data_IF_099861560458
#
_entry.id   IF_099861560458
#
_cell.length_a   1.000
_cell.length_b   1.000
_cell.length_c   1.000
_cell.angle_alpha   90.00
_cell.angle_beta   90.00
_cell.angle_gamma   90.00
#
_symmetry.space_group_name_H-M   'P 1'
#
loop_
_entity.id
_entity.type
_entity.pdbx_description
1 polymer ?
#
# COMPACT_ATOMS: atom_id res chain seq x y z
N UNK A 1 -30.39 34.24 -41.90
CA UNK A 1 -29.14 33.56 -42.54
C UNK A 1 -28.19 33.58 -41.48
N UNK A 2 -27.00 33.08 -40.72
CA UNK A 2 -25.89 33.02 -40.49
C UNK A 2 -25.37 32.04 -39.51
N UNK A 3 -25.65 31.01 -39.73
CA UNK A 3 -25.00 29.60 -39.06
C UNK A 3 -23.67 29.52 -39.44
N UNK A 4 -22.56 30.50 -39.29
CA UNK A 4 -20.97 30.27 -39.52
C UNK A 4 -20.56 30.34 -38.07
N UNK A 5 -19.38 29.57 -37.86
CA UNK A 5 -18.26 29.00 -37.29
C UNK A 5 -18.48 27.95 -36.14
N UNK A 6 -18.74 26.83 -36.70
CA UNK A 6 -18.45 25.80 -35.67
C UNK A 6 -16.68 25.65 -35.56
N UNK A 7 -16.11 26.17 -34.58
CA UNK A 7 -15.02 26.07 -33.99
C UNK A 7 -14.75 24.91 -33.83
N UNK A 8 -14.24 24.14 -34.55
CA UNK A 8 -13.74 23.03 -33.75
C UNK A 8 -12.88 22.63 -32.49
N UNK A 9 -13.24 22.42 -31.04
CA UNK A 9 -12.53 22.93 -29.81
C UNK A 9 -11.35 21.62 -30.32
N UNK A 10 -10.67 22.53 -29.84
CA UNK A 10 -9.17 21.38 -29.61
C UNK A 10 -9.65 20.84 -28.27
N UNK A 11 -9.02 19.74 -28.16
CA UNK A 11 -9.38 19.06 -26.90
C UNK A 11 -8.62 19.82 -25.67
N UNK A 12 -9.34 20.61 -24.83
CA UNK A 12 -9.03 21.27 -23.87
C UNK A 12 -8.01 20.85 -22.79
N UNK A 13 -6.90 21.72 -23.25
CA UNK A 13 -5.45 21.11 -22.07
C UNK A 13 -6.07 20.72 -20.39
N UNK A 14 -6.88 21.44 -20.38
CA UNK A 14 -8.26 21.19 -18.98
C UNK A 14 -8.75 19.73 -19.06
N UNK A 15 -8.28 18.95 -18.06
CA UNK A 15 -8.74 17.62 -17.62
C UNK A 15 -10.47 17.82 -17.19
N UNK A 16 -11.17 17.00 -16.93
CA UNK A 16 -12.22 16.85 -16.07
C UNK A 16 -12.16 16.82 -14.46
N UNK A 17 -10.90 16.52 -14.13
CA UNK A 17 -10.47 16.82 -12.96
C UNK A 17 -10.47 17.92 -12.38
N UNK A 18 -9.81 18.86 -13.13
CA UNK A 18 -9.22 19.99 -13.07
C UNK A 18 -10.59 21.06 -12.94
N UNK A 19 -11.75 21.17 -13.78
CA UNK A 19 -12.69 21.57 -14.23
C UNK A 19 -13.64 20.99 -12.53
N UNK A 20 -12.88 19.50 -11.76
CA UNK A 20 -13.85 19.53 -10.72
C UNK A 20 -13.37 20.22 -9.26
N UNK A 21 -11.97 20.52 -9.25
CA UNK A 21 -10.98 20.80 -8.62
C UNK A 21 -11.70 22.36 -8.66
N UNK A 22 -11.13 23.32 -9.67
CA UNK A 22 -11.89 24.67 -9.86
C UNK A 22 -13.24 24.88 -9.09
N UNK A 23 -14.23 24.42 -9.56
CA UNK A 23 -15.37 24.18 -8.94
C UNK A 23 -15.64 24.12 -7.42
N UNK A 24 -14.76 23.09 -6.59
CA UNK A 24 -14.90 23.31 -5.03
C UNK A 24 -14.11 24.54 -4.90
N UNK A 25 -13.05 24.63 -5.51
CA UNK A 25 -12.10 26.36 -4.77
C UNK A 25 -12.83 27.10 -5.39
N UNK A 26 -14.24 27.59 -6.29
CA UNK A 26 -15.12 28.39 -6.25
C UNK A 26 -15.68 28.40 -5.32
N UNK A 27 -16.23 27.36 -4.60
CA UNK A 27 -17.55 27.54 -3.67
C UNK A 27 -16.79 27.87 -2.46
N UNK A 28 -15.21 26.75 -2.41
CA UNK A 28 -14.69 27.41 -1.25
C UNK A 28 -14.73 29.04 -0.70
N UNK A 29 -13.96 29.57 -2.37
CA UNK A 29 -14.19 31.06 -1.93
C UNK A 29 -15.23 32.33 -1.79
N UNK A 30 -16.62 31.68 -2.45
CA UNK A 30 -17.97 31.82 -2.27
C UNK A 30 -18.51 31.79 -0.91
N UNK A 31 -18.02 30.84 -0.10
CA UNK A 31 -17.93 30.49 1.66
C UNK A 31 -17.10 31.47 2.14
N UNK A 32 -15.90 31.64 1.92
CA UNK A 32 -14.89 32.48 2.74
C UNK A 32 -15.51 34.19 2.69
N UNK A 33 -15.92 34.49 1.51
CA UNK A 33 -16.68 36.06 0.91
C UNK A 33 -18.23 35.78 2.17
N UNK A 34 -18.56 34.98 2.13
CA UNK A 34 -19.90 35.25 3.13
C UNK A 34 -19.30 34.90 4.45
N UNK A 35 -18.53 34.49 4.65
CA UNK A 35 -18.22 34.60 6.52
C UNK A 35 -17.67 35.63 6.25
N UNK A 36 -16.81 36.18 5.77
CA UNK A 36 -16.20 38.02 6.01
C UNK A 36 -17.89 38.91 5.57
N UNK A 37 -18.37 38.74 5.12
CA UNK A 37 -19.72 39.11 5.09
C UNK A 37 -20.24 39.32 6.62
N UNK A 38 -20.38 38.15 6.98
CA UNK A 38 -21.60 37.79 8.12
C UNK A 38 -20.55 38.40 9.42
N UNK A 39 -18.94 38.53 9.29
CA UNK A 39 -18.20 38.68 10.66
C UNK A 39 -18.57 40.56 10.41
N UNK A 40 -18.18 40.82 9.73
CA UNK A 40 -18.14 42.56 9.17
C UNK A 40 -19.91 42.86 9.78
N UNK A 41 -20.83 42.29 9.85
CA UNK A 41 -22.28 42.60 9.90
C UNK A 41 -21.91 42.28 11.66
N UNK A 42 -21.70 40.96 12.08
CA UNK A 42 -21.90 40.76 13.74
C UNK A 42 -21.15 42.21 14.59
N UNK A 43 -19.59 42.47 14.10
CA UNK A 43 -19.43 43.61 14.66
C UNK A 43 -20.03 44.83 14.65
N UNK A 44 -21.05 45.20 13.78
CA UNK A 44 -21.67 46.42 13.40
C UNK A 44 -22.69 46.15 14.42
N UNK A 45 -22.98 44.56 14.62
CA UNK A 45 -24.74 44.14 15.59
C UNK A 45 -24.13 44.86 17.17
N UNK A 46 -22.57 44.26 17.31
CA UNK A 46 -22.29 44.59 18.49
C UNK A 46 -21.89 45.90 19.25
N UNK A 47 -21.68 46.73 18.46
CA UNK A 47 -21.35 47.98 18.49
C UNK A 47 -22.89 48.90 18.54
N UNK A 48 -24.14 48.52 17.72
CA UNK A 48 -25.40 49.23 18.38
C UNK A 48 -25.91 48.57 19.84
N UNK A 49 -25.79 47.15 19.55
CA UNK A 49 -26.15 46.78 21.39
C UNK A 49 -25.29 46.86 22.25
N UNK A 50 -23.97 47.88 22.27
CA UNK A 50 -23.17 48.66 23.16
C UNK A 50 -23.72 49.81 23.41
N UNK A 51 -24.37 50.63 22.01
CA UNK A 51 -25.03 51.63 22.44
C UNK A 51 -26.49 51.79 22.92
N UNK A 52 -27.51 50.46 22.37
CA UNK A 52 -28.67 50.24 23.47
C UNK A 52 -28.52 50.15 24.43
N UNK A 53 -27.35 49.42 25.13
CA UNK A 53 -26.95 49.14 26.55
C UNK A 53 -26.56 50.44 27.31
N UNK A 54 -26.29 51.71 26.68
CA UNK A 54 -25.86 52.78 27.13
C UNK A 54 -26.95 53.48 27.30
N UNK A 55 -28.33 53.44 26.47
CA UNK A 55 -29.34 54.55 26.31
C UNK A 55 -30.35 53.51 26.87
N UNK A 56 -30.28 52.45 27.81
CA UNK A 56 -31.35 51.82 28.73
C UNK A 56 -32.01 50.74 28.24
N UNK A 57 -32.40 50.92 26.57
CA UNK A 57 -33.00 49.58 26.20
C UNK A 57 -32.62 48.24 25.67
N UNK A 58 -32.36 47.83 27.69
CA UNK A 58 -31.89 46.25 27.24
C UNK A 58 -32.75 45.51 26.68
N UNK A 59 -34.03 45.36 26.10
CA UNK A 59 -35.09 44.17 25.41
C UNK A 59 -34.52 44.08 23.81
N UNK A 60 -34.27 45.50 23.35
CA UNK A 60 -33.48 45.86 21.73
C UNK A 60 -32.27 45.03 22.07
N UNK A 61 -31.41 45.23 22.98
CA UNK A 61 -30.08 44.93 23.22
C UNK A 61 -29.90 43.36 23.03
N UNK A 62 -30.80 43.01 23.67
CA UNK A 62 -31.05 41.17 23.67
C UNK A 62 -31.15 40.62 22.93
N UNK A 63 -32.36 41.27 22.15
CA UNK A 63 -32.96 40.67 20.40
C UNK A 63 -31.59 40.47 19.60
N UNK A 64 -30.78 41.63 19.98
CA UNK A 64 -29.34 42.07 18.66
C UNK A 64 -28.44 40.88 19.37
N UNK A 65 -28.26 40.54 20.15
CA UNK A 65 -27.17 39.77 20.72
C UNK A 65 -27.86 38.49 20.62
N UNK A 66 -28.70 37.81 21.09
CA UNK A 66 -29.77 36.38 20.50
C UNK A 66 -29.03 36.66 18.36
N UNK A 67 -29.43 37.57 17.96
CA UNK A 67 -29.28 37.48 16.18
C UNK A 67 -27.68 37.42 16.16
N UNK A 68 -26.75 38.19 16.65
CA UNK A 68 -25.42 37.90 17.26
C UNK A 68 -24.86 36.47 17.12
N UNK A 69 -25.47 35.96 18.12
CA UNK A 69 -25.63 34.31 18.71
C UNK A 69 -25.31 32.78 17.70
N UNK A 70 -27.04 33.81 16.78
CA UNK A 70 -27.59 32.55 15.50
C UNK A 70 -26.32 32.98 14.34
N UNK A 71 -25.95 34.08 14.48
CA UNK A 71 -25.03 34.17 12.95
C UNK A 71 -23.64 33.51 13.62
N UNK A 72 -23.32 33.76 14.68
CA UNK A 72 -22.12 32.70 15.57
C UNK A 72 -22.28 31.16 14.66
N UNK A 73 -23.11 30.62 14.91
CA UNK A 73 -23.53 29.25 14.71
C UNK A 73 -23.84 28.71 13.34
N UNK A 74 -23.95 30.21 11.99
CA UNK A 74 -24.45 29.85 10.71
C UNK A 74 -23.00 30.18 10.81
N UNK A 75 -21.68 31.16 10.91
CA UNK A 75 -19.93 31.12 10.76
C UNK A 75 -19.28 29.53 11.14
N UNK A 76 -19.56 29.06 12.34
CA UNK A 76 -19.23 27.56 12.67
C UNK A 76 -19.23 26.75 11.34
N UNK A 77 -20.77 26.70 11.15
CA UNK A 77 -21.29 25.96 10.09
C UNK A 77 -20.42 26.10 8.60
N UNK A 78 -20.52 27.04 8.80
CA UNK A 78 -19.79 27.32 6.80
C UNK A 78 -18.12 27.32 7.55
N UNK A 79 -17.46 27.51 8.41
CA UNK A 79 -15.78 26.53 8.56
C UNK A 79 -15.85 25.45 8.10
N UNK A 80 -16.79 24.65 9.26
CA UNK A 80 -16.83 22.98 8.69
C UNK A 80 -16.88 22.81 7.19
N UNK A 81 -17.89 23.52 7.02
CA UNK A 81 -18.23 22.87 5.06
C UNK A 81 -16.88 23.86 4.22
N UNK A 82 -16.05 24.85 5.03
CA UNK A 82 -15.29 25.13 4.16
C UNK A 82 -13.27 23.91 4.40
N UNK A 83 -13.61 23.71 5.61
CA UNK A 83 -12.69 22.63 5.95
C UNK A 83 -13.13 21.23 4.53
N UNK A 84 -14.15 20.95 5.24
CA UNK A 84 -14.83 19.79 4.07
C UNK A 84 -14.62 19.73 2.74
N UNK A 85 -14.57 20.55 2.36
CA UNK A 85 -14.17 21.37 0.78
C UNK A 85 -12.54 21.15 0.33
N UNK A 86 -11.44 22.00 1.55
CA UNK A 86 -10.23 21.41 1.49
C UNK A 86 -10.14 20.18 1.63
N UNK A 87 -10.54 19.52 2.09
CA UNK A 87 -10.58 18.09 2.23
C UNK A 87 -10.58 17.15 0.88
N UNK A 88 -11.82 17.35 0.26
CA UNK A 88 -11.95 16.98 -1.11
C UNK A 88 -11.60 17.62 -1.84
N UNK A 89 -10.55 18.48 -1.92
CA UNK A 89 -9.67 18.96 -2.25
C UNK A 89 -8.30 18.53 -2.50
N UNK A 90 -8.00 18.08 -1.28
CA UNK A 90 -6.58 17.34 -1.12
C UNK A 90 -6.80 15.91 -1.59
N UNK A 91 -8.24 15.27 -1.53
CA UNK A 91 -8.50 13.55 -1.44
C UNK A 91 -8.43 13.27 -2.88
N UNK A 92 -8.74 14.34 -3.86
CA UNK A 92 -8.53 14.18 -5.19
C UNK A 92 -7.57 14.79 -5.77
N UNK A 93 -6.55 15.44 -5.14
CA UNK A 93 -5.08 15.41 -5.46
C UNK A 93 -4.48 13.76 -5.12
N UNK A 94 -4.93 13.47 -3.85
CA UNK A 94 -4.00 12.21 -3.54
C UNK A 94 -4.48 10.79 -4.38
N UNK A 95 -5.80 10.66 -4.77
CA UNK A 95 -6.24 10.15 -5.76
C UNK A 95 -5.42 10.12 -7.19
N UNK A 96 -4.72 11.36 -7.49
CA UNK A 96 -4.07 10.86 -8.62
C UNK A 96 -2.84 10.47 -8.78
N UNK A 97 -2.76 10.84 -7.52
CA UNK A 97 -1.23 9.97 -7.08
C UNK A 97 -1.32 8.36 -7.15
N UNK A 98 -2.17 7.93 -6.30
CA UNK A 98 -2.51 6.61 -6.41
C UNK A 98 -3.13 6.18 -7.57
N UNK A 99 -4.24 6.63 -8.88
CA UNK A 99 -3.96 6.11 -9.94
C UNK A 99 -2.44 5.73 -10.55
N UNK A 100 -1.58 7.01 -10.60
CA UNK A 100 -0.52 6.35 -10.93
C UNK A 100 0.33 5.05 -10.61
N UNK A 101 0.42 5.32 -8.97
CA UNK A 101 1.04 4.19 -8.18
C UNK A 101 0.07 2.80 -9.23
N UNK A 102 -1.26 2.14 -9.34
CA UNK A 102 -2.23 1.52 -9.92
C UNK A 102 -0.86 1.14 -11.48
N UNK A 103 -1.19 2.38 -12.20
CA UNK A 103 -0.45 2.49 -13.81
C UNK A 103 0.72 1.25 -14.03
N UNK A 104 2.13 2.13 -12.59
CA UNK A 104 2.89 1.42 -12.31
C UNK A 104 2.77 0.10 -11.88
N UNK A 105 1.97 -0.11 -11.31
CA UNK A 105 1.85 -1.80 -10.62
C UNK A 105 1.20 -2.41 -12.19
N UNK A 106 0.57 -2.10 -12.99
CA UNK A 106 0.04 -2.48 -13.98
C UNK A 106 1.08 -3.01 -14.89
N UNK A 107 1.79 -1.78 -15.20
CA UNK A 107 3.08 -2.09 -16.60
C UNK A 107 4.15 -3.54 -16.02
N UNK A 108 4.53 -3.49 -14.27
CA UNK A 108 4.89 -3.86 -13.09
C UNK A 108 4.28 -5.91 -13.55
N UNK A 109 3.58 -5.64 -13.54
CA UNK A 109 2.37 -7.27 -13.59
C UNK A 109 2.46 -7.50 -14.51
N UNK A 110 2.12 -7.08 -16.29
CA UNK A 110 2.65 -6.99 -17.55
C UNK A 110 3.83 -7.38 -18.32
N UNK A 111 4.92 -6.24 -17.35
CA UNK A 111 5.84 -7.21 -17.60
C UNK A 111 6.45 -8.41 -16.90
N UNK A 112 6.06 -9.09 -15.78
CA UNK A 112 6.29 -10.24 -15.21
C UNK A 112 5.15 -11.28 -15.97
N UNK A 113 4.02 -11.21 -16.63
CA UNK A 113 3.39 -11.86 -17.71
C UNK A 113 4.43 -12.23 -18.60
N UNK A 114 4.92 -11.13 -19.07
CA UNK A 114 5.73 -11.36 -20.48
C UNK A 114 7.26 -12.02 -20.10
N UNK A 115 7.63 -11.86 -19.02
CA UNK A 115 8.97 -12.96 -18.47
C UNK A 115 8.40 -14.14 -18.19
N UNK A 116 7.17 -14.75 -17.64
CA UNK A 116 6.87 -15.37 -17.21
C UNK A 116 6.75 -16.77 -18.16
N UNK A 117 6.19 -16.10 -19.19
CA UNK A 117 5.70 -16.69 -20.67
C UNK A 117 6.65 -17.21 -21.48
N UNK A 118 8.04 -16.74 -21.18
CA UNK A 118 9.26 -16.47 -22.06
C UNK A 118 9.56 -17.64 -21.13
N UNK A 119 9.85 -17.88 -20.12
CA UNK A 119 10.24 -18.99 -19.11
C UNK A 119 9.04 -19.99 -18.84
N UNK A 120 8.26 -20.01 -19.11
CA UNK A 120 7.12 -21.64 -18.53
C UNK A 120 7.44 -22.24 -19.79
N UNK A 121 7.43 -21.70 -21.14
CA UNK A 121 7.17 -23.06 -22.33
C UNK A 121 8.66 -23.91 -22.63
N UNK A 122 10.03 -23.69 -22.70
CA UNK A 122 11.10 -24.01 -23.33
C UNK A 122 11.67 -24.43 -21.59
N UNK A 123 11.63 -24.44 -20.72
CA UNK A 123 11.97 -24.89 -19.14
C UNK A 123 10.77 -25.40 -18.90
N UNK A 124 9.44 -26.15 -18.89
CA UNK A 124 8.66 -27.15 -18.85
C UNK A 124 8.52 -28.11 -19.82
N UNK A 125 8.26 -27.66 -21.07
CA UNK A 125 8.76 -28.59 -21.70
C UNK A 125 10.20 -29.92 -21.77
N UNK A 126 11.31 -28.95 -21.77
CA UNK A 126 12.66 -29.87 -21.10
C UNK A 126 12.74 -30.38 -20.01
N UNK A 127 12.05 -30.00 -18.75
CA UNK A 127 11.53 -30.92 -17.40
C UNK A 127 11.28 -32.01 -17.93
N UNK A 128 9.95 -31.96 -18.70
CA UNK A 128 8.92 -33.07 -18.82
C UNK A 128 9.71 -34.03 -19.43
N UNK A 129 10.45 -33.71 -20.35
CA UNK A 129 11.32 -34.61 -21.67
C UNK A 129 12.38 -35.33 -20.68
N UNK A 130 13.14 -34.35 -20.00
CA UNK A 130 13.88 -34.97 -19.16
C UNK A 130 13.17 -36.44 -17.95
N UNK A 131 12.66 -35.58 -17.28
CA UNK A 131 11.75 -36.35 -16.59
C UNK A 131 11.20 -38.08 -16.94
N UNK A 132 10.48 -37.73 -18.17
CA UNK A 132 9.99 -38.89 -18.78
C UNK A 132 11.42 -39.53 -19.30
N UNK A 133 12.28 -38.95 -19.98
CA UNK A 133 13.40 -40.31 -20.70
C UNK A 133 14.52 -40.49 -19.22
N UNK A 134 13.95 -39.93 -18.42
CA UNK A 134 15.19 -40.89 -16.99
C UNK A 134 13.78 -42.16 -15.90
N UNK A 135 12.91 -42.03 -16.28
CA UNK A 135 11.93 -42.76 -15.89
C UNK A 135 12.06 -43.66 -16.97
N UNK A 136 12.28 -43.65 -18.59
CA UNK A 136 12.24 -44.84 -18.92
C UNK A 136 13.77 -45.50 -18.82
N UNK A 137 14.90 -45.27 -18.68
CA UNK A 137 16.04 -45.14 -18.57
C UNK A 137 16.04 -46.17 -16.86
N UNK A 138 15.10 -45.83 -15.74
CA UNK A 138 14.83 -46.30 -14.60
C UNK A 138 13.93 -47.85 -15.30
N UNK A 139 13.46 -47.39 -15.85
CA UNK A 139 12.16 -49.09 -16.37
C UNK A 139 13.28 -50.11 -16.87
N UNK A 140 14.08 -49.38 -18.22
CA UNK A 140 15.48 -50.23 -18.63
C UNK A 140 16.38 -50.81 -17.59
N UNK A 141 16.44 -50.00 -16.73
CA UNK A 141 17.68 -50.95 -15.52
C UNK A 141 16.69 -51.74 -14.77
N UNK A 142 15.58 -51.58 -14.20
CA UNK A 142 14.59 -52.49 -13.53
C UNK A 142 14.68 -53.83 -14.52
N UNK A 143 14.29 -53.51 -15.98
CA UNK A 143 13.81 -54.38 -17.23
C UNK A 143 15.04 -55.34 -16.95
N UNK A 144 16.45 -54.80 -17.11
CA UNK A 144 17.64 -55.51 -17.18
C UNK A 144 18.03 -56.55 -15.44
N UNK A 145 17.92 -55.89 -14.82
CA UNK A 145 18.22 -56.45 -13.15
C UNK A 145 16.88 -57.50 -13.12
N UNK A 146 15.14 -57.51 -13.41
CA UNK A 146 14.80 -58.40 -13.39
C UNK A 146 14.89 -59.65 -13.43
N UNK A 147 15.41 -60.09 -14.28
CA UNK A 147 16.08 -61.29 -14.88
C UNK A 147 17.19 -62.05 -14.22
N UNK A 148 18.39 -60.90 -13.86
CA UNK A 148 19.57 -61.74 -13.51
C UNK A 148 19.61 -61.66 -12.13
N UNK A 149 18.75 -61.68 -10.91
CA UNK A 149 18.95 -61.42 -9.28
C UNK A 149 18.21 -62.81 -9.03
N UNK A 150 19.13 -63.88 -8.38
CA UNK A 150 18.17 -64.77 -6.96
C UNK A 150 17.71 -63.86 -5.88
N UNK A 151 16.84 -64.56 -5.72
CA UNK A 151 16.03 -64.46 -4.33
C UNK A 151 16.83 -64.34 -3.09
N UNK A 152 18.00 -64.69 -2.74
CA UNK A 152 19.13 -64.62 -2.02
C UNK A 152 19.66 -63.71 -2.30
N UNK A 153 20.13 -62.70 -3.89
CA UNK A 153 20.60 -61.62 -3.63
C UNK A 153 19.57 -60.46 -3.58
N UNK A 154 18.97 -60.69 -3.90
CA UNK A 154 17.84 -59.29 -3.41
C UNK A 154 17.76 -59.65 -2.05
N UNK A 155 17.90 -60.61 -0.95
CA UNK A 155 17.97 -60.22 0.31
C UNK A 155 19.09 -59.49 1.13
N UNK A 156 20.16 -59.86 0.22
CA UNK A 156 21.64 -59.76 0.15
C UNK A 156 21.82 -57.67 0.14
N UNK A 157 21.05 -57.59 -0.76
CA UNK A 157 20.69 -55.78 -1.37
C UNK A 157 20.11 -55.30 -0.58
N UNK A 158 19.16 -56.02 0.55
CA UNK A 158 18.37 -55.13 1.45
C UNK A 158 19.25 -54.69 2.17
N UNK A 159 19.55 -56.05 2.81
CA UNK A 159 20.57 -55.93 4.01
C UNK A 159 21.60 -54.73 3.93
N UNK A 160 22.32 -54.59 3.13
CA UNK A 160 23.10 -53.47 2.62
C UNK A 160 22.77 -52.26 2.33
N UNK A 161 21.56 -52.08 1.81
CA UNK A 161 20.39 -50.89 1.55
C UNK A 161 20.66 -50.29 3.04
N UNK A 162 19.38 -51.09 3.93
CA UNK A 162 19.38 -50.63 5.52
C UNK A 162 20.58 -50.83 5.81
N UNK A 163 21.72 -50.95 5.83
CA UNK A 163 22.89 -50.46 6.67
C UNK A 163 24.05 -49.29 6.07
N UNK A 164 23.27 -48.71 4.70
CA UNK A 164 23.64 -47.43 4.09
C UNK A 164 22.73 -46.56 4.81
N UNK A 165 21.49 -46.49 4.98
CA UNK A 165 20.43 -45.62 5.58
C UNK A 165 20.62 -45.66 6.90
N UNK A 166 20.72 -46.57 7.93
CA UNK A 166 20.88 -46.57 8.93
C UNK A 166 22.12 -45.42 9.29
N UNK A 167 23.46 -45.93 8.57
CA UNK A 167 24.40 -45.22 8.69
C UNK A 167 24.19 -43.62 8.21
N UNK A 168 23.60 -42.99 6.98
CA UNK A 168 22.95 -41.83 6.58
C UNK A 168 22.39 -41.45 7.59
N UNK A 169 21.54 -41.63 8.45
CA UNK A 169 20.51 -41.51 9.46
C UNK A 169 21.12 -40.95 11.13
N UNK A 170 22.28 -41.92 11.11
CA UNK A 170 23.00 -41.89 12.10
C UNK A 170 24.14 -40.52 11.76
N UNK A 171 24.12 -40.21 10.81
CA UNK A 171 25.06 -39.45 10.44
C UNK A 171 24.11 -37.93 10.42
N UNK A 172 23.07 -38.11 10.07
CA UNK A 172 22.09 -36.90 10.15
C UNK A 172 21.71 -36.58 11.69
N UNK A 173 21.45 -37.42 12.16
CA UNK A 173 21.12 -37.57 13.91
C UNK A 173 22.34 -36.99 14.78
N UNK A 174 24.19 -37.05 14.16
CA UNK A 174 24.76 -36.54 14.81
C UNK A 174 25.45 -35.08 14.30
N UNK A 175 24.96 -34.72 12.84
CA UNK A 175 24.89 -33.60 11.86
C UNK A 175 24.22 -32.48 13.16
N UNK A 176 22.79 -33.00 13.68
CA UNK A 176 21.40 -32.17 14.43
C UNK A 176 22.44 -31.61 15.54
N UNK A 177 23.30 -32.52 16.84
CA UNK A 177 23.99 -32.65 17.74
C UNK A 177 24.75 -31.46 17.35
N UNK A 178 25.69 -31.56 16.72
CA UNK A 178 26.50 -30.88 16.75
C UNK A 178 26.22 -29.28 15.76
N UNK A 179 25.11 -29.05 14.62
CA UNK A 179 25.17 -27.59 14.70
C UNK A 179 23.72 -27.09 16.07
N UNK A 180 23.24 -27.76 16.48
CA UNK A 180 22.70 -27.38 18.26
C UNK A 180 24.13 -26.65 19.15
N UNK A 181 25.38 -27.50 19.17
CA UNK A 181 26.53 -27.02 19.95
C UNK A 181 27.03 -25.72 19.52
N UNK A 182 27.13 -25.47 17.91
CA UNK A 182 27.60 -24.45 17.47
C UNK A 182 26.79 -23.40 17.21
N UNK A 183 25.39 -23.54 17.60
CA UNK A 183 24.46 -22.35 18.19
C UNK A 183 24.33 -21.87 19.62
N UNK A 184 24.56 -22.24 20.68
CA UNK A 184 25.05 -22.24 21.45
C UNK A 184 26.31 -21.07 21.60
N UNK A 185 27.27 -21.60 21.62
CA UNK A 185 28.52 -20.71 21.81
C UNK A 185 28.76 -19.41 20.93
N UNK A 186 27.81 -19.19 20.21
CA UNK A 186 28.00 -17.80 19.29
C UNK A 186 27.19 -16.32 20.09
N UNK A 187 26.15 -17.58 21.33
CA UNK A 187 25.57 -15.98 22.08
C UNK A 187 26.51 -15.63 23.05
N UNK A 188 27.39 -16.44 23.59
CA UNK A 188 28.03 -15.43 25.06
C UNK A 188 29.12 -14.79 24.09
N UNK A 189 29.19 -14.70 22.98
CA UNK A 189 30.49 -13.53 22.39
C UNK A 189 30.06 -12.57 22.09
N UNK A 190 28.89 -12.34 22.22
CA UNK A 190 28.34 -10.78 22.07
C UNK A 190 28.35 -9.80 23.28
N UNK A 191 28.69 -10.21 24.61
CA UNK A 191 28.48 -9.39 25.73
C UNK A 191 30.00 -9.39 26.61
N UNK A 192 30.63 -8.78 25.76
CA UNK A 192 32.04 -7.89 26.86
C UNK A 192 32.24 -6.75 25.76
N UNK A 193 31.94 -5.21 26.73
CA UNK A 193 32.04 -4.19 25.87
C UNK A 193 33.76 -3.70 26.21
N UNK A 194 33.93 -2.97 25.44
CA UNK A 194 35.17 -2.32 25.21
C UNK A 194 35.32 -1.69 26.24
N UNK A 195 36.64 -2.23 27.22
CA UNK A 195 37.15 -1.01 28.26
C UNK A 195 38.78 -0.74 27.84
N UNK A 196 39.19 0.09 26.94
CA UNK A 196 40.58 0.61 26.86
C UNK A 196 40.39 2.27 25.71
N UNK A 197 39.92 3.44 26.54
CA UNK A 197 40.49 4.31 26.42
C UNK A 197 41.10 5.07 27.64
N UNK A 198 42.24 4.99 28.38
CA UNK A 198 42.37 5.89 29.74
C UNK A 198 44.21 5.28 29.50
N UNK A 199 44.95 6.39 28.95
CA UNK A 199 46.28 6.40 28.82
C UNK A 199 47.06 7.00 27.63
N UNK A 200 47.40 8.41 27.68
CA UNK A 200 48.45 9.11 27.11
C UNK A 200 48.03 10.16 26.73
#
# INVERSE_FOLDING_TARGET
MGNVFGRKTQPSRVTERDKAILQLKQQRDKLKQYQKKITFHMDKERLLAKQLLNDGKKEKALVLLKKTRYQDQLLNKAESQISNLEHMVQDIEFMQIEMKVIEGLKVGNDCLKSMQQMMSIEEVERILDETQESIEYQRQIDELLAGSLTQEDEDAVLAELEAITHTIVCLFCCFCVFLFVLFTEKKEAKSKPNREMLAA
#
